data_IF_931632175725
#
_entry.id   IF_931632175725
#
_cell.length_a   1.000
_cell.length_b   1.000
_cell.length_c   1.000
_cell.angle_alpha   90.00
_cell.angle_beta   90.00
_cell.angle_gamma   90.00
#
_symmetry.space_group_name_H-M   'P 1'
#
loop_
_entity.id
_entity.type
_entity.pdbx_description
1 polymer ?
#
# COMPACT_ATOMS: atom_id res chain seq x y z
N UNK A 1 4.73 -0.19 -8.41
CA UNK A 1 3.72 -0.32 -8.86
C UNK A 1 3.07 -2.31 -8.16
N UNK A 2 4.54 -2.96 -8.33
CA UNK A 2 4.58 -4.07 -7.70
C UNK A 2 4.06 -4.61 -5.89
N UNK A 3 4.21 -3.96 -4.99
CA UNK A 3 3.62 -3.63 -3.58
C UNK A 3 2.08 -3.37 -3.70
N UNK A 4 1.84 -2.22 -4.74
CA UNK A 4 0.45 -2.13 -4.47
C UNK A 4 -0.47 -3.60 -5.37
N UNK A 5 -0.04 -3.96 -6.04
CA UNK A 5 -0.50 -5.22 -6.80
C UNK A 5 -0.33 -6.46 -6.07
N UNK A 6 0.42 -6.97 -4.85
CA UNK A 6 0.87 -7.90 -4.31
C UNK A 6 -0.18 -7.35 -2.92
N UNK A 7 -0.42 -5.95 -2.36
CA UNK A 7 -1.34 -6.36 -1.68
C UNK A 7 -2.91 -6.31 -2.09
N UNK A 8 -3.28 -5.98 -3.24
CA UNK A 8 -4.98 -6.10 -3.47
C UNK A 8 -4.97 -7.77 -3.71
N UNK A 9 -3.69 -8.28 -4.01
CA UNK A 9 -3.71 -9.91 -4.33
C UNK A 9 -3.85 -10.69 -2.96
N UNK A 10 -3.46 -9.82 -2.02
CA UNK A 10 -3.52 -10.36 -0.40
C UNK A 10 -4.96 -10.11 0.09
N UNK A 11 -5.82 -9.19 -0.66
CA UNK A 11 -7.03 -9.33 -0.23
C UNK A 11 -6.64 -7.72 0.77
N UNK A 12 -5.85 -6.90 0.55
CA UNK A 12 -5.73 -5.45 1.28
C UNK A 12 -7.19 -4.72 1.31
N UNK A 13 -7.85 -3.57 1.70
CA UNK A 13 -8.68 -2.53 0.92
C UNK A 13 -8.22 -1.60 1.00
N UNK A 14 -8.05 -1.21 -0.67
CA UNK A 14 -7.42 -0.18 -0.96
C UNK A 14 -8.61 1.40 -0.86
N UNK A 15 -8.25 2.26 -0.42
CA UNK A 15 -9.03 3.45 -0.31
C UNK A 15 -8.69 4.40 -1.64
N UNK A 16 -7.49 4.66 -1.91
CA UNK A 16 -6.80 5.86 -3.33
C UNK A 16 -5.83 4.99 -3.91
N UNK A 17 -6.20 5.19 -4.93
CA UNK A 17 -4.63 4.65 -6.22
C UNK A 17 -4.23 6.41 -6.49
N UNK A 18 -3.14 6.52 -6.44
CA UNK A 18 -2.55 7.91 -7.06
C UNK A 18 -1.65 7.27 -7.76
N UNK A 19 -1.65 7.83 -9.32
CA UNK A 19 -0.30 7.94 -10.67
C UNK A 19 -0.29 9.28 -11.26
N UNK A 20 1.62 9.25 -11.44
CA UNK A 20 1.66 9.92 -12.37
C UNK A 20 1.28 10.57 -13.67
N UNK A 21 1.00 11.49 -14.47
CA UNK A 21 0.37 11.49 -15.67
C UNK A 21 1.17 10.48 -16.72
N UNK A 22 2.19 10.24 -16.23
CA UNK A 22 3.60 9.36 -17.09
C UNK A 22 2.75 7.79 -17.19
N UNK A 23 1.94 7.73 -15.99
CA UNK A 23 1.74 6.06 -15.91
C UNK A 23 0.35 5.97 -16.56
N UNK A 24 -0.18 6.77 -17.19
CA UNK A 24 -1.51 7.05 -18.41
C UNK A 24 -1.26 5.88 -19.46
N UNK A 25 -2.02 4.87 -19.88
CA UNK A 25 -1.93 4.05 -20.83
C UNK A 25 -0.80 2.76 -20.31
N UNK A 26 -0.33 2.76 -19.48
CA UNK A 26 0.23 1.28 -18.69
C UNK A 26 -0.69 0.63 -18.65
N UNK A 27 -1.08 -0.38 -19.14
CA UNK A 27 -2.19 -1.76 -18.89
C UNK A 27 -1.75 -1.99 -17.36
N UNK A 28 -0.85 -1.91 -17.15
CA UNK A 28 -0.82 -2.71 -15.36
C UNK A 28 -1.47 -1.27 -13.93
N UNK A 29 -1.16 -0.25 -14.52
CA UNK A 29 -1.74 0.78 -13.96
C UNK A 29 -3.05 0.94 -14.26
N UNK A 30 -3.69 0.92 -15.24
CA UNK A 30 -4.97 0.98 -16.30
C UNK A 30 -5.70 -0.06 -14.78
N UNK A 31 -5.14 -2.08 -14.85
CA UNK A 31 -5.66 -2.56 -14.23
C UNK A 31 -5.99 -2.31 -13.08
N UNK A 32 -4.70 -1.71 -12.10
CA UNK A 32 -4.84 -1.86 -10.75
C UNK A 32 -6.38 -0.79 -10.42
N UNK A 33 -5.90 0.36 -11.56
CA UNK A 33 -7.27 1.56 -11.34
C UNK A 33 -8.79 1.01 -11.54
N UNK A 34 -8.51 0.03 -12.31
CA UNK A 34 -9.88 -0.70 -12.68
C UNK A 34 -10.45 -1.28 -11.10
N UNK A 35 -9.37 -2.25 -10.49
CA UNK A 35 -9.43 -2.68 -9.51
C UNK A 35 -9.75 -1.82 -7.94
N UNK A 36 -9.11 -0.72 -8.30
CA UNK A 36 -9.10 0.83 -6.96
C UNK A 36 -10.94 1.09 -7.47
N UNK A 37 -11.40 1.26 -8.21
CA UNK A 37 -12.70 1.90 -8.55
C UNK A 37 -13.57 0.30 -8.21
N UNK A 38 -13.39 -0.90 -8.53
CA UNK A 38 -14.30 -1.80 -8.32
C UNK A 38 -14.48 -1.88 -6.79
N UNK A 39 -13.52 -1.94 -6.45
CA UNK A 39 -13.45 -1.83 -4.72
C UNK A 39 -13.92 -0.50 -3.87
N UNK A 40 -14.74 0.31 -4.99
CA UNK A 40 -15.17 1.01 -4.20
C UNK A 40 -14.25 2.92 -3.47
N UNK A 41 -13.08 2.34 -4.29
CA UNK A 41 -11.54 3.65 -3.91
C UNK A 41 -11.45 4.17 -4.99
N UNK A 42 -10.79 5.70 -4.61
CA UNK A 42 -10.77 7.00 -5.39
C UNK A 42 -9.40 6.59 -6.43
N UNK A 43 -9.71 7.09 -7.76
CA UNK A 43 -8.45 7.05 -8.45
C UNK A 43 -7.83 8.01 -8.93
N UNK A 44 -6.21 9.02 -8.61
CA UNK A 44 -6.27 10.22 -8.69
C UNK A 44 -5.07 10.22 -9.82
N UNK A 45 -5.40 10.55 -11.29
CA UNK A 45 -4.17 11.00 -11.68
C UNK A 45 -3.65 12.55 -11.58
N UNK A 46 -2.09 12.56 -10.90
CA UNK A 46 -1.45 13.66 -10.92
C UNK A 46 -0.19 14.09 -10.80
N UNK A 47 0.05 15.15 -11.23
CA UNK A 47 1.83 15.55 -11.45
C UNK A 47 2.69 15.26 -10.90
N UNK A 48 3.96 14.85 -11.25
CA UNK A 48 5.32 14.00 -10.73
C UNK A 48 5.31 14.96 -9.50
N UNK A 49 5.20 16.78 -9.56
CA UNK A 49 5.61 17.41 -8.15
C UNK A 49 4.38 17.12 -7.11
N UNK A 50 2.63 16.15 -6.76
CA UNK A 50 2.46 16.01 -5.94
C UNK A 50 3.02 14.47 -5.44
N UNK A 51 3.57 13.77 -6.82
CA UNK A 51 3.82 12.32 -5.82
C UNK A 51 5.41 12.73 -5.28
N UNK A 52 6.17 13.50 -5.50
CA UNK A 52 7.22 13.87 -5.37
C UNK A 52 6.77 14.47 -3.43
N UNK A 53 5.80 15.89 -3.52
CA UNK A 53 5.14 15.79 -2.25
C UNK A 53 4.67 15.29 -1.13
N UNK A 54 3.67 14.36 -1.58
CA UNK A 54 3.14 13.34 -0.77
C UNK A 54 3.91 12.07 -0.34
N UNK A 55 5.07 11.72 -0.86
CA UNK A 55 5.93 10.93 -0.82
C UNK A 55 6.94 11.72 -0.14
N UNK A 56 7.32 12.75 -0.14
CA UNK A 56 8.87 13.05 0.43
C UNK A 56 9.93 12.84 0.31
N UNK A 57 10.31 12.49 -1.51
CA UNK A 57 11.14 11.87 -1.98
C UNK A 57 11.44 12.07 -3.26
N UNK A 58 12.42 12.34 -3.83
CA UNK A 58 13.11 13.51 -5.25
C UNK A 58 13.32 12.37 -6.00
N UNK A 59 13.19 10.71 -5.86
CA UNK A 59 12.64 10.05 -7.02
C UNK A 59 11.66 8.76 -6.64
N UNK A 60 10.62 9.41 -6.58
CA UNK A 60 9.04 8.91 -5.83
C UNK A 60 9.07 8.01 -7.47
N UNK A 61 8.36 6.79 -6.72
CA UNK A 61 7.63 5.65 -7.33
C UNK A 61 6.72 6.49 -8.01
N UNK A 62 6.12 6.06 -9.32
CA UNK A 62 5.00 6.50 -10.49
C UNK A 62 3.71 6.12 -9.39
N UNK A 63 3.80 5.13 -8.78
CA UNK A 63 2.45 4.79 -8.11
C UNK A 63 2.26 4.90 -6.69
N UNK A 64 1.28 5.32 -6.28
CA UNK A 64 1.25 5.48 -4.68
C UNK A 64 -0.28 4.52 -4.50
N UNK A 65 0.07 3.21 -3.01
CA UNK A 65 -1.72 3.06 -2.88
C UNK A 65 -1.64 3.01 -1.45
N UNK A 66 -2.99 3.77 -1.26
CA UNK A 66 -3.59 4.19 0.12
C UNK A 66 -4.25 3.14 0.35
N UNK A 67 -4.11 2.57 1.12
CA UNK A 67 -4.75 1.25 1.86
C UNK A 67 -5.21 1.15 3.28
N UNK A 68 -6.43 0.52 3.78
CA UNK A 68 -6.32 0.71 5.28
C UNK A 68 -5.81 -0.41 6.21
N UNK A 69 -5.16 0.28 7.45
CA UNK A 69 -4.65 -0.51 7.93
C UNK A 69 -5.71 -1.51 8.91
N UNK A 70 -4.67 -2.67 9.01
CA UNK A 70 -5.57 -4.04 9.59
C UNK A 70 -4.66 -4.52 10.99
N UNK A 71 -4.62 -4.57 11.97
CA UNK A 71 -4.83 -5.18 13.09
C UNK A 71 -5.30 -6.15 13.44
N UNK A 72 -4.36 -7.76 14.07
CA UNK A 72 -5.33 -8.63 14.62
C UNK A 72 -5.01 -8.16 16.13
N UNK A 73 -6.31 -8.26 16.99
CA UNK A 73 -6.64 -7.97 18.35
C UNK A 73 -5.73 -9.39 19.04
N UNK A 74 -4.94 -9.16 20.07
CA UNK A 74 -4.23 -9.69 20.69
C UNK A 74 -5.13 -11.19 21.51
N UNK A 75 -6.08 -10.86 21.36
CA UNK A 75 -7.35 -12.08 22.17
C UNK A 75 -7.81 -13.10 20.91
N UNK A 76 -7.39 -12.50 19.54
CA UNK A 76 -7.61 -13.38 18.14
C UNK A 76 -6.54 -13.94 17.92
N UNK A 77 -4.98 -13.87 18.66
CA UNK A 77 -4.01 -14.75 18.62
C UNK A 77 -4.26 -16.02 19.16
N UNK A 78 -4.37 -17.20 18.20
CA UNK A 78 -4.48 -18.41 18.84
C UNK A 78 -2.53 -18.91 18.46
N UNK A 79 -1.83 -19.63 18.72
CA UNK A 79 -0.65 -20.35 18.90
C UNK A 79 -0.69 -21.42 19.11
N UNK A 80 -0.20 -22.17 17.94
CA UNK A 80 0.41 -23.27 18.03
C UNK A 80 1.29 -24.33 17.45
N UNK A 81 1.61 -25.86 18.08
CA UNK A 81 2.59 -26.07 18.48
C UNK A 81 3.38 -26.09 17.32
N UNK A 82 4.99 -25.32 17.51
CA UNK A 82 5.30 -25.13 16.20
C UNK A 82 5.51 -23.45 15.77
N UNK A 83 4.67 -22.79 16.39
CA UNK A 83 4.75 -21.35 15.77
C UNK A 83 5.75 -20.59 16.58
N UNK A 84 6.08 -19.32 16.00
CA UNK A 84 7.25 -18.83 16.18
C UNK A 84 6.98 -17.25 16.37
N UNK A 85 6.70 -16.55 17.71
CA UNK A 85 6.02 -15.37 17.47
C UNK A 85 7.34 -14.22 18.04
N UNK A 86 7.41 -12.78 17.37
CA UNK A 86 8.12 -12.06 17.91
C UNK A 86 7.61 -10.49 18.54
N UNK A 87 8.05 -10.18 20.01
CA UNK A 87 7.44 -9.69 20.49
C UNK A 87 8.23 -8.30 20.69
N UNK A 88 7.74 -6.91 20.46
CA UNK A 88 8.79 -5.96 20.57
C UNK A 88 8.48 -4.89 21.63
N UNK A 89 9.15 -4.97 22.63
CA UNK A 89 9.12 -4.04 23.62
C UNK A 89 9.14 -2.66 23.58
N UNK A 90 8.43 -1.80 23.79
CA UNK A 90 8.95 -0.50 23.47
C UNK A 90 9.53 -0.16 22.47
N UNK A 91 9.70 -0.78 21.14
CA UNK A 91 10.03 0.11 19.53
C UNK A 91 9.49 1.08 19.32
N UNK A 92 10.47 2.13 18.91
CA UNK A 92 10.70 3.58 18.74
C UNK A 92 10.97 3.54 17.45
N UNK A 93 11.93 3.12 17.15
CA UNK A 93 12.62 3.43 15.82
C UNK A 93 11.88 2.52 14.39
N UNK A 94 11.52 3.51 13.38
CA UNK A 94 10.79 2.70 12.32
C UNK A 94 11.88 2.17 11.34
N UNK A 95 13.13 2.38 11.41
CA UNK A 95 14.23 1.86 10.41
C UNK A 95 15.63 0.84 11.53
N UNK A 96 14.81 0.22 12.27
CA UNK A 96 16.01 -0.06 13.27
C UNK A 96 16.93 -0.90 12.23
N UNK A 97 17.88 -1.26 12.67
CA UNK A 97 18.86 -1.74 11.68
C UNK A 97 18.94 -3.12 12.10
#
# INVERSE_FOLDING_TARGET
LKLVIDALDLGWQIRTLVFAKAGRGNAAVEKVAARTVAAGGTVLEVSEKVLVAITRRDNPQMVVGVFSQKFLALKDISADNGDVWVALDRVRDPGNP
#
